data_IF_927637349197
#
_entry.id   IF_927637349197
#
_cell.length_a   1.000
_cell.length_b   1.000
_cell.length_c   1.000
_cell.angle_alpha   90.00
_cell.angle_beta   90.00
_cell.angle_gamma   90.00
#
_symmetry.space_group_name_H-M   'P 1'
#
loop_
_entity.id
_entity.type
_entity.pdbx_description
1 polymer ?
#
# COMPACT_ATOMS: atom_id res chain seq x y z
N UNK A 1 51.92 20.14 1.66
CA UNK A 1 51.62 21.16 2.48
C UNK A 1 50.54 20.88 3.06
N UNK A 2 50.30 21.74 3.92
CA UNK A 2 50.46 21.23 5.75
C UNK A 2 49.65 20.58 6.40
N UNK A 3 49.70 19.38 6.88
CA UNK A 3 50.10 18.85 8.69
C UNK A 3 48.70 20.19 8.92
N UNK A 4 48.19 19.10 10.02
CA UNK A 4 47.73 19.07 11.20
C UNK A 4 47.47 17.86 11.62
N UNK A 5 48.56 17.64 12.60
CA UNK A 5 48.39 16.27 13.81
C UNK A 5 48.58 17.06 15.33
N UNK A 6 47.38 16.03 15.95
CA UNK A 6 47.66 15.85 17.33
C UNK A 6 46.55 16.85 18.49
N UNK A 7 46.16 16.18 18.58
CA UNK A 7 46.18 16.55 20.15
C UNK A 7 45.31 15.25 21.15
N UNK A 8 46.09 14.12 21.61
CA UNK A 8 45.54 12.71 22.47
C UNK A 8 46.50 13.38 23.70
N UNK A 9 45.62 13.98 24.67
CA UNK A 9 46.25 14.67 26.23
C UNK A 9 45.45 12.14 27.07
N UNK A 10 46.36 12.29 27.64
CA UNK A 10 46.42 11.07 28.42
C UNK A 10 45.54 11.27 29.78
N UNK A 11 45.04 10.73 30.26
CA UNK A 11 43.99 10.61 31.70
C UNK A 11 45.32 10.00 32.51
N UNK A 12 46.06 10.63 33.27
CA UNK A 12 46.87 9.65 35.09
C UNK A 12 46.05 9.23 35.28
N UNK A 13 46.30 7.90 36.26
CA UNK A 13 45.74 7.36 37.41
C UNK A 13 45.97 8.12 38.83
N UNK A 14 45.92 8.15 39.04
CA UNK A 14 45.84 7.43 40.77
C UNK A 14 44.70 8.46 41.64
N UNK A 15 43.92 7.55 42.49
CA UNK A 15 44.24 7.50 43.88
C UNK A 15 42.97 6.51 44.31
N UNK A 16 42.96 5.65 44.90
CA UNK A 16 43.11 4.55 46.27
C UNK A 16 41.76 4.95 47.01
N UNK A 17 41.44 4.31 47.87
CA UNK A 17 40.86 3.89 48.93
C UNK A 17 39.26 3.92 48.90
N UNK A 18 38.73 3.20 49.56
CA UNK A 18 37.59 2.43 50.07
C UNK A 18 37.25 3.36 51.68
N UNK A 19 36.23 2.60 52.36
CA UNK A 19 35.07 1.87 51.98
C UNK A 19 33.48 2.07 52.69
N UNK A 20 32.75 1.38 52.67
CA UNK A 20 31.33 1.17 53.36
C UNK A 20 30.39 2.12 53.09
N UNK A 21 29.24 1.58 52.88
CA UNK A 21 28.02 1.84 53.23
C UNK A 21 26.82 1.35 52.27
N UNK A 22 26.36 0.25 52.87
CA UNK A 22 25.25 -0.20 52.51
C UNK A 22 24.13 0.52 52.03
N UNK A 23 23.61 0.11 51.03
CA UNK A 23 22.31 0.89 50.35
C UNK A 23 21.69 -0.29 49.58
N UNK A 24 21.12 -1.16 49.91
CA UNK A 24 20.00 -1.90 48.68
C UNK A 24 18.93 -1.29 48.11
N UNK A 25 19.10 -0.62 46.78
CA UNK A 25 18.11 -0.08 45.98
C UNK A 25 17.92 -0.88 44.77
N UNK A 26 17.09 -2.09 45.20
CA UNK A 26 16.51 -2.89 43.69
C UNK A 26 15.75 -2.11 42.77
N UNK A 27 16.22 -1.68 41.73
CA UNK A 27 15.79 -1.30 39.88
C UNK A 27 15.65 -2.44 39.70
N UNK A 28 14.44 -2.91 39.91
CA UNK A 28 13.35 -4.06 39.13
C UNK A 28 13.25 -3.07 37.82
N UNK A 29 14.49 -2.92 37.04
CA UNK A 29 13.85 -2.41 35.40
C UNK A 29 13.51 -4.00 34.83
N UNK A 30 12.22 -4.28 34.81
CA UNK A 30 12.12 -5.59 33.85
C UNK A 30 11.54 -4.91 32.80
N UNK A 31 13.09 -4.33 31.91
CA UNK A 31 12.77 -4.40 30.17
C UNK A 31 12.34 -5.88 29.38
N UNK A 32 11.10 -6.04 29.90
CA UNK A 32 10.62 -7.26 28.84
C UNK A 32 11.15 -6.59 27.69
N UNK A 33 11.87 -6.96 26.65
CA UNK A 33 12.15 -7.06 25.16
C UNK A 33 11.19 -7.98 24.92
N UNK A 34 9.93 -7.27 23.90
CA UNK A 34 9.25 -8.58 23.54
C UNK A 34 9.58 -8.96 22.58
N UNK A 35 9.93 -10.39 22.60
CA UNK A 35 9.92 -11.39 21.63
C UNK A 35 10.10 -10.61 20.54
N UNK A 36 10.37 -10.55 19.04
CA UNK A 36 10.12 -10.67 18.24
C UNK A 36 10.04 -11.47 17.06
N UNK A 37 8.63 -12.18 17.82
CA UNK A 37 7.79 -13.21 17.18
C UNK A 37 6.52 -13.13 16.54
N UNK A 38 6.32 -12.09 15.76
CA UNK A 38 5.31 -11.68 15.27
C UNK A 38 4.84 -11.87 13.47
N UNK A 39 5.74 -12.85 13.03
CA UNK A 39 5.59 -13.43 11.46
C UNK A 39 4.06 -13.62 11.52
N UNK A 40 3.66 -14.45 12.62
CA UNK A 40 2.51 -15.56 12.73
C UNK A 40 1.21 -14.44 13.18
N UNK A 41 1.33 -13.44 13.61
CA UNK A 41 0.42 -12.27 14.06
C UNK A 41 -0.55 -11.80 13.02
N UNK A 42 0.86 -11.35 11.87
CA UNK A 42 0.24 -11.15 10.33
C UNK A 42 -0.56 -11.51 9.42
N UNK A 43 -0.51 -12.91 9.70
CA UNK A 43 -1.49 -14.00 9.15
C UNK A 43 -3.37 -13.43 9.41
N UNK A 44 -3.54 -12.83 10.37
CA UNK A 44 -5.10 -12.58 11.05
C UNK A 44 -5.15 -11.41 10.56
N UNK A 45 -5.05 -10.64 9.67
CA UNK A 45 -4.96 -9.12 9.76
C UNK A 45 -5.27 -9.10 8.41
N UNK A 46 -6.62 -8.03 7.96
CA UNK A 46 -7.33 -7.94 7.14
C UNK A 46 -6.59 -7.54 5.81
N UNK A 47 -6.46 -7.52 4.63
CA UNK A 47 -5.46 -7.07 3.88
C UNK A 47 -5.53 -5.31 3.80
N UNK A 48 -5.02 -4.44 3.79
CA UNK A 48 -4.97 -3.27 3.74
C UNK A 48 -6.22 -2.58 2.36
N UNK A 49 -7.54 -1.89 2.64
CA UNK A 49 -8.57 -2.14 2.23
C UNK A 49 -9.23 -0.76 2.78
N UNK A 50 -10.32 -0.12 1.44
CA UNK A 50 -11.27 1.33 1.48
C UNK A 50 -12.24 0.31 0.38
N UNK A 51 -13.38 -0.36 1.00
CA UNK A 51 -14.04 -0.34 -0.30
C UNK A 51 -15.41 0.53 0.24
N UNK A 52 -15.76 0.82 0.76
CA UNK A 52 -16.66 2.35 1.28
C UNK A 52 -15.98 3.23 0.04
N UNK A 53 -14.78 3.04 0.09
CA UNK A 53 -14.43 4.73 -0.69
C UNK A 53 -14.16 4.09 -2.01
N UNK A 54 -14.01 2.85 -2.51
CA UNK A 54 -13.97 2.33 -3.65
C UNK A 54 -15.16 1.99 -4.47
N UNK A 55 -16.75 2.38 -3.65
CA UNK A 55 -17.85 1.95 -3.95
C UNK A 55 -18.37 3.81 -3.99
N UNK A 56 -17.98 4.53 -3.64
CA UNK A 56 -18.36 6.05 -3.89
C UNK A 56 -17.35 6.54 -5.36
N UNK A 57 -16.28 6.05 -5.37
CA UNK A 57 -15.41 6.32 -6.70
C UNK A 57 -16.04 5.82 -7.80
N UNK A 58 -16.22 4.79 -7.49
CA UNK A 58 -17.11 3.97 -8.96
C UNK A 58 -18.35 4.69 -9.10
N UNK A 59 -18.97 4.54 -8.45
CA UNK A 59 -20.37 5.60 -8.65
C UNK A 59 -20.03 6.87 -8.86
N UNK A 60 -19.57 7.58 -8.20
CA UNK A 60 -18.97 8.98 -8.80
C UNK A 60 -18.51 9.01 -10.39
N UNK A 61 -17.42 7.50 -10.95
CA UNK A 61 -16.90 7.81 -12.47
C UNK A 61 -18.04 7.59 -13.11
N UNK A 62 -19.47 7.06 -12.81
CA UNK A 62 -20.52 6.92 -13.32
C UNK A 62 -21.35 7.84 -13.60
N UNK A 63 -21.53 8.90 -13.01
CA UNK A 63 -22.24 10.36 -12.49
C UNK A 63 -21.84 11.25 -13.23
N UNK A 64 -20.12 11.76 -13.24
CA UNK A 64 -19.90 12.64 -13.79
C UNK A 64 -18.64 12.58 -14.63
N UNK A 65 -18.87 13.14 -16.04
CA UNK A 65 -18.16 13.02 -17.41
C UNK A 65 -16.44 13.33 -16.99
N UNK A 66 -16.51 13.96 -16.47
CA UNK A 66 -15.46 14.72 -16.19
C UNK A 66 -14.34 13.82 -15.26
N UNK A 67 -14.56 13.12 -14.11
CA UNK A 67 -14.47 12.47 -13.01
C UNK A 67 -13.38 11.58 -13.06
N UNK A 68 -12.98 10.22 -14.50
CA UNK A 68 -12.81 9.89 -15.12
C UNK A 68 -11.29 10.43 -15.57
N UNK A 69 -11.53 11.21 -16.14
CA UNK A 69 -9.85 11.98 -16.43
C UNK A 69 -9.30 12.37 -15.02
N UNK A 70 -9.88 12.56 -14.03
CA UNK A 70 -8.98 13.26 -12.64
C UNK A 70 -8.43 12.07 -12.05
N UNK A 71 -8.83 10.90 -12.56
CA UNK A 71 -8.03 9.58 -11.57
C UNK A 71 -7.58 8.55 -12.06
N UNK A 72 -7.81 8.66 -13.77
CA UNK A 72 -7.24 7.45 -14.63
C UNK A 72 -5.99 7.68 -14.35
N UNK A 73 -4.68 8.40 -14.19
CA UNK A 73 -3.48 8.38 -13.85
C UNK A 73 -3.24 7.66 -12.21
N UNK A 74 -4.15 8.12 -11.17
CA UNK A 74 -4.02 7.60 -10.02
C UNK A 74 -4.62 6.35 -10.23
N UNK A 75 -5.45 5.61 -10.45
CA UNK A 75 -5.87 4.36 -10.32
C UNK A 75 -5.85 3.08 -11.38
N UNK A 76 -5.37 2.14 -11.20
CA UNK A 76 -5.19 0.93 -11.91
C UNK A 76 -6.36 0.13 -11.72
N UNK A 77 -6.71 -0.94 -12.23
CA UNK A 77 -7.74 -2.07 -12.11
C UNK A 77 -7.31 -2.66 -11.35
N UNK A 78 -5.94 -3.13 -10.58
CA UNK A 78 -5.50 -3.68 -9.06
C UNK A 78 -5.20 -2.73 -8.12
N UNK A 79 -5.82 -1.49 -8.34
CA UNK A 79 -5.74 -0.76 -7.06
C UNK A 79 -6.97 -0.94 -6.39
N UNK A 80 -7.66 -1.35 -6.86
CA UNK A 80 -9.19 -1.85 -5.96
C UNK A 80 -8.93 -3.46 -5.31
N UNK A 81 -9.78 -3.48 -4.32
CA UNK A 81 -9.35 -4.43 -3.53
C UNK A 81 -10.23 -5.48 -3.97
N UNK A 82 -11.53 -5.46 -4.33
CA UNK A 82 -12.48 -6.31 -4.46
C UNK A 82 -12.68 -6.78 -6.11
N UNK A 83 -12.58 -7.86 -6.82
CA UNK A 83 -12.48 -8.41 -7.84
C UNK A 83 -14.27 -7.47 -8.70
N UNK A 84 -15.00 -7.72 -8.37
CA UNK A 84 -16.24 -6.88 -8.64
C UNK A 84 -16.03 -5.61 -9.09
N UNK A 85 -15.52 -4.71 -8.53
CA UNK A 85 -14.90 -3.45 -8.24
C UNK A 85 -13.85 -3.09 -9.84
N UNK A 86 -12.77 -3.99 -9.36
CA UNK A 86 -11.64 -4.31 -10.45
C UNK A 86 -12.20 -4.45 -11.63
N UNK A 87 -13.40 -5.40 -12.06
CA UNK A 87 -13.87 -5.65 -13.13
C UNK A 87 -14.81 -4.14 -13.42
N UNK A 88 -15.69 -3.90 -12.91
CA UNK A 88 -16.45 -2.14 -13.00
C UNK A 88 -15.52 -1.08 -13.35
N UNK A 89 -14.57 -1.41 -12.53
CA UNK A 89 -13.47 -0.38 -13.26
C UNK A 89 -12.36 -0.16 -14.73
N UNK A 90 -11.96 -1.53 -14.92
CA UNK A 90 -11.41 -2.17 -15.79
C UNK A 90 -12.38 -1.69 -17.42
N UNK A 91 -14.34 -2.40 -17.10
CA UNK A 91 -15.37 -1.77 -18.27
C UNK A 91 -15.50 -0.31 -17.93
N UNK A 92 -15.77 0.40 -17.24
CA UNK A 92 -15.38 1.86 -17.07
C UNK A 92 -14.21 2.17 -18.08
N UNK A 93 -13.03 2.25 -17.55
CA UNK A 93 -11.61 2.22 -18.73
C UNK A 93 -11.80 1.88 -20.09
N UNK A 94 -12.10 0.49 -20.39
CA UNK A 94 -12.82 0.33 -22.13
C UNK A 94 -13.23 1.54 -22.46
N UNK A 95 -14.59 1.73 -21.89
CA UNK A 95 -15.29 2.82 -22.36
C UNK A 95 -14.95 3.98 -22.55
N UNK A 96 -14.13 4.53 -21.72
CA UNK A 96 -13.12 5.57 -21.73
C UNK A 96 -12.50 5.62 -22.81
N UNK A 97 -11.78 4.58 -23.28
CA UNK A 97 -10.44 4.34 -24.27
C UNK A 97 -11.11 4.25 -25.62
N UNK A 98 -12.42 3.64 -25.68
CA UNK A 98 -13.19 4.03 -26.88
C UNK A 98 -13.88 4.97 -27.03
N UNK A 99 -13.81 6.22 -26.31
CA UNK A 99 -14.63 7.02 -26.55
C UNK A 99 -15.74 7.19 -26.10
N UNK A 100 -16.47 5.96 -25.64
CA UNK A 100 -17.89 5.91 -25.38
C UNK A 100 -17.91 6.70 -24.36
N UNK A 101 -19.52 7.14 -23.68
CA UNK A 101 -20.08 7.35 -22.54
C UNK A 101 -20.07 6.56 -21.82
N UNK A 102 -19.48 7.32 -20.73
CA UNK A 102 -19.36 6.30 -19.10
C UNK A 102 -20.77 7.07 -18.50
N UNK A 103 -21.71 5.79 -18.54
CA UNK A 103 -22.96 6.54 -17.41
C UNK A 103 -23.34 4.73 -16.83
N UNK A 104 -24.35 4.36 -16.42
CA UNK A 104 -24.90 3.26 -16.04
C UNK A 104 -24.99 2.01 -16.59
N UNK A 105 -26.02 2.88 -17.87
CA UNK A 105 -26.17 1.77 -18.78
C UNK A 105 -25.24 1.42 -19.46
N UNK A 106 -24.07 2.29 -20.25
CA UNK A 106 -23.26 1.95 -20.62
C UNK A 106 -21.94 0.92 -19.88
N UNK A 107 -21.96 0.77 -18.78
CA UNK A 107 -21.28 -0.21 -17.97
C UNK A 107 -21.82 -1.25 -17.85
N UNK A 108 -22.76 -1.40 -17.89
CA UNK A 108 -23.87 -2.03 -17.56
C UNK A 108 -23.88 -3.16 -19.15
N UNK A 109 -23.76 -2.39 -19.85
CA UNK A 109 -23.55 -3.10 -21.60
C UNK A 109 -23.09 -3.38 -21.55
N UNK A 110 -21.56 -2.81 -21.11
CA UNK A 110 -19.75 -3.77 -21.41
C UNK A 110 -19.91 -4.87 -20.79
N UNK A 111 -20.30 -4.65 -19.17
CA UNK A 111 -20.23 -5.86 -18.33
C UNK A 111 -20.83 -6.92 -19.13
N UNK A 112 -21.88 -7.00 -19.79
CA UNK A 112 -22.84 -7.96 -20.05
C UNK A 112 -21.82 -8.43 -21.29
N UNK A 113 -21.35 -7.34 -22.17
CA UNK A 113 -20.81 -7.94 -23.21
C UNK A 113 -19.30 -8.72 -22.86
N UNK A 114 -18.05 -8.66 -21.54
CA UNK A 114 -17.23 -9.28 -21.14
C UNK A 114 -17.90 -10.35 -20.23
N UNK A 115 -18.88 -10.52 -20.32
CA UNK A 115 -19.24 -12.15 -19.34
C UNK A 115 -19.72 -11.66 -17.92
N UNK A 116 -19.02 -10.36 -16.87
CA UNK A 116 -18.85 -10.11 -16.03
C UNK A 116 -20.31 -9.63 -15.18
N UNK A 117 -21.33 -8.78 -15.99
CA UNK A 117 -22.68 -8.72 -15.38
C UNK A 117 -22.69 -9.06 -14.03
N UNK A 118 -23.18 -10.73 -13.77
CA UNK A 118 -23.15 -11.12 -12.97
C UNK A 118 -22.28 -11.66 -11.62
N UNK A 119 -21.21 -11.54 -11.84
CA UNK A 119 -19.75 -11.34 -11.24
C UNK A 119 -19.89 -10.13 -10.20
N UNK A 120 -19.85 -9.54 -10.95
CA UNK A 120 -19.98 -7.73 -10.01
C UNK A 120 -21.19 -7.53 -9.22
N UNK A 121 -22.93 -8.24 -9.53
CA UNK A 121 -23.66 -8.11 -8.37
C UNK A 121 -24.81 -8.25 -9.53
N UNK A 122 -24.60 -7.81 -10.48
CA UNK A 122 -25.53 -7.69 -11.76
C UNK A 122 -26.04 -6.20 -11.44
N UNK A 123 -27.15 -5.68 -12.73
CA UNK A 123 -27.31 -4.21 -12.46
C UNK A 123 -27.66 -3.69 -11.46
N UNK A 124 -28.28 -4.13 -11.11
CA UNK A 124 -28.60 -3.33 -9.48
C UNK A 124 -27.65 -2.83 -8.59
N UNK A 125 -26.49 -3.60 -8.42
CA UNK A 125 -25.27 -3.15 -7.62
C UNK A 125 -24.72 -2.03 -8.17
N UNK A 126 -24.51 -1.90 -9.71
CA UNK A 126 -23.88 -0.76 -10.59
C UNK A 126 -24.85 0.52 -10.27
N UNK A 127 -26.58 0.35 -10.25
CA UNK A 127 -27.17 1.51 -9.72
C UNK A 127 -26.78 1.83 -8.56
N UNK A 128 -26.89 0.72 -7.35
CA UNK A 128 -26.75 1.13 -6.09
C UNK A 128 -25.72 1.93 -5.61
N UNK A 129 -24.19 1.46 -6.23
CA UNK A 129 -22.89 2.25 -6.23
C UNK A 129 -23.31 3.87 -6.92
N UNK A 130 -24.21 4.16 -7.46
CA UNK A 130 -24.43 5.79 -7.76
C UNK A 130 -25.36 6.33 -6.71
N UNK A 131 -25.95 4.95 -5.88
CA UNK A 131 -26.89 5.98 -4.73
C UNK A 131 -26.17 6.41 -3.55
N UNK A 132 -24.71 6.10 -3.37
CA UNK A 132 -23.76 6.43 -2.51
C UNK A 132 -23.10 7.57 -2.35
N UNK A 133 -23.24 8.10 -3.89
CA UNK A 133 -22.25 8.97 -4.13
C UNK A 133 -22.77 10.29 -3.50
N UNK A 134 -22.41 11.14 -2.96
CA UNK A 134 -22.70 12.83 -1.99
C UNK A 134 -22.47 13.69 -3.00
N UNK A 135 -21.10 13.54 -3.66
CA UNK A 135 -20.26 14.83 -4.53
C UNK A 135 -19.23 14.16 -5.36
N UNK A 136 -19.05 14.23 -6.68
CA UNK A 136 -17.68 14.08 -6.93
C UNK A 136 -16.63 15.28 -6.64
N UNK A 137 -16.19 15.74 -5.93
CA UNK A 137 -15.68 17.45 -5.68
C UNK A 137 -14.13 16.27 -5.18
N UNK A 138 -14.37 15.29 -4.15
CA UNK A 138 -13.08 14.92 -3.69
C UNK A 138 -12.54 13.67 -4.20
N UNK A 139 -12.95 13.71 -5.94
CA UNK A 139 -12.64 12.11 -6.41
C UNK A 139 -10.97 11.99 -6.11
N UNK A 140 -10.54 12.58 -6.35
CA UNK A 140 -9.00 12.65 -6.94
C UNK A 140 -8.29 12.09 -5.11
N UNK A 141 -8.63 12.99 -4.26
CA UNK A 141 -8.37 12.48 -2.64
C UNK A 141 -9.05 10.80 -2.30
N UNK A 142 -9.96 10.29 -2.77
CA UNK A 142 -10.66 9.05 -2.68
C UNK A 142 -9.86 8.03 -3.50
N UNK A 143 -9.42 8.64 -4.86
CA UNK A 143 -8.56 7.70 -5.17
C UNK A 143 -7.36 7.78 -5.20
N UNK A 144 -6.57 8.42 -4.06
CA UNK A 144 -5.36 8.41 -3.59
C UNK A 144 -5.54 7.68 -2.21
N UNK A 145 -6.46 7.85 -1.52
CA UNK A 145 -6.65 6.61 -0.31
C UNK A 145 -6.79 5.24 -1.01
N UNK A 146 -7.49 4.98 -1.99
CA UNK A 146 -7.41 3.54 -2.81
C UNK A 146 -6.29 3.18 -3.12
N UNK A 147 -5.47 4.12 -3.41
CA UNK A 147 -4.06 3.52 -4.02
C UNK A 147 -2.95 3.34 -3.15
N UNK A 148 -2.74 4.42 -1.99
CA UNK A 148 -2.21 3.72 -0.44
C UNK A 148 -2.53 2.60 -0.25
N UNK A 149 -3.87 2.31 -0.35
CA UNK A 149 -3.98 1.00 0.35
C UNK A 149 -3.80 -0.62 -0.79
N UNK A 150 -3.86 -0.32 -1.87
CA UNK A 150 -3.05 -0.73 -3.01
C UNK A 150 -1.55 -1.29 -2.63
N UNK A 151 -1.08 0.00 -2.32
CA UNK A 151 0.71 0.24 -2.35
C UNK A 151 0.96 -0.78 -1.03
N UNK A 152 -0.14 -0.33 0.02
CA UNK A 152 0.49 -1.07 1.35
C UNK A 152 0.13 -3.03 1.04
N UNK A 153 -0.76 -3.52 0.23
CA UNK A 153 -1.20 -4.60 -0.32
C UNK A 153 -0.14 -4.74 -0.95
N UNK A 154 0.49 -4.72 -2.09
CA UNK A 154 1.67 -4.44 -3.28
C UNK A 154 3.02 -4.79 -2.14
N UNK A 155 3.42 -4.00 -1.07
CA UNK A 155 4.42 -4.22 -0.10
C UNK A 155 4.19 -5.38 1.38
N UNK A 156 3.30 -5.58 1.54
CA UNK A 156 3.00 -7.16 2.23
C UNK A 156 3.80 -8.18 1.30
N UNK A 157 2.71 -8.05 -0.46
CA UNK A 157 2.79 -9.34 -0.84
C UNK A 157 4.46 -9.72 -1.46
N UNK A 158 4.94 -8.55 -1.13
CA UNK A 158 6.75 -8.49 -1.54
C UNK A 158 7.25 -8.79 -0.37
N UNK A 159 7.03 -8.58 0.87
CA UNK A 159 7.61 -8.88 1.86
C UNK A 159 7.82 -10.28 2.10
N UNK A 160 6.05 -10.50 2.54
CA UNK A 160 6.03 -12.40 2.22
C UNK A 160 6.45 -13.54 1.35
N UNK A 161 6.42 -12.95 0.06
CA UNK A 161 7.37 -13.52 -1.09
C UNK A 161 8.97 -13.76 -0.42
N UNK A 162 9.40 -12.43 -0.11
CA UNK A 162 10.60 -12.18 0.37
C UNK A 162 11.16 -13.00 1.59
N UNK A 163 10.40 -13.19 2.59
CA UNK A 163 10.64 -13.93 3.53
C UNK A 163 10.65 -15.68 3.51
N UNK A 164 9.58 -15.90 2.80
CA UNK A 164 9.71 -17.22 1.99
C UNK A 164 11.07 -17.88 1.54
N UNK A 165 11.11 -16.68 0.43
CA UNK A 165 12.37 -17.08 -0.28
C UNK A 165 13.60 -17.04 0.46
N UNK A 166 13.76 -16.26 1.38
CA UNK A 166 15.10 -16.08 2.13
C UNK A 166 14.82 -17.54 3.12
N UNK A 167 14.07 -18.35 3.16
CA UNK A 167 13.80 -19.55 4.33
C UNK A 167 14.36 -20.25 3.15
N UNK A 168 14.32 -20.94 1.79
CA UNK A 168 15.12 -21.73 1.39
C UNK A 168 16.07 -22.10 1.13
N UNK A 169 17.35 -23.16 1.30
CA UNK A 169 18.54 -23.03 1.41
C UNK A 169 18.91 -23.00 -0.01
N UNK A 170 17.99 -23.41 -1.10
CA UNK A 170 18.63 -23.40 -2.47
C UNK A 170 18.63 -21.93 -2.97
N UNK A 171 18.11 -20.88 -2.28
CA UNK A 171 17.92 -18.95 -2.95
C UNK A 171 19.60 -18.64 -2.86
N UNK A 172 19.67 -18.31 -4.60
CA UNK A 172 21.12 -17.62 -4.27
C UNK A 172 20.67 -15.63 -3.65
N UNK A 173 21.24 -15.79 -2.83
CA UNK A 173 21.07 -14.44 -1.52
C UNK A 173 21.22 -13.21 -2.71
N UNK A 174 21.96 -13.02 -3.76
CA UNK A 174 22.55 -11.99 -4.54
C UNK A 174 20.79 -12.18 -5.81
N UNK A 175 20.73 -12.84 -6.16
CA UNK A 175 19.82 -12.96 -7.19
C UNK A 175 17.99 -13.06 -5.86
N UNK A 176 18.23 -13.04 -4.55
CA UNK A 176 17.10 -12.50 -3.90
C UNK A 176 16.63 -11.42 -3.89
N UNK A 177 18.28 -10.07 -3.25
CA UNK A 177 18.81 -8.85 -3.54
C UNK A 177 17.64 -8.17 -4.58
N UNK A 178 18.61 -9.14 -5.74
CA UNK A 178 18.22 -8.26 -7.02
C UNK A 178 16.65 -8.15 -7.32
N UNK A 179 16.02 -9.41 -7.72
CA UNK A 179 14.31 -9.34 -7.01
C UNK A 179 13.78 -8.78 -6.45
N UNK A 180 14.25 -8.67 -5.31
CA UNK A 180 13.65 -7.25 -4.05
C UNK A 180 13.58 -5.83 -3.94
N UNK A 181 14.95 -5.65 -4.65
CA UNK A 181 15.11 -4.40 -5.33
C UNK A 181 14.45 -4.04 -6.51
N UNK A 182 14.06 -5.03 -7.92
CA UNK A 182 13.12 -4.78 -8.11
C UNK A 182 11.66 -4.39 -8.61
N UNK A 183 11.14 -5.36 -7.57
CA UNK A 183 9.96 -5.30 -7.05
C UNK A 183 9.26 -3.73 -6.75
N UNK A 184 10.45 -3.72 -5.27
CA UNK A 184 10.07 -2.45 -4.67
C UNK A 184 10.40 -0.85 -5.68
N UNK A 185 10.82 -1.12 -6.23
CA UNK A 185 11.49 -0.04 -7.28
C UNK A 185 9.99 0.19 -8.54
N UNK A 186 9.39 -1.30 -9.01
CA UNK A 186 8.45 -1.00 -9.49
C UNK A 186 6.79 -0.38 -8.71
N UNK A 187 7.05 -0.84 -7.68
CA UNK A 187 5.76 -0.69 -6.39
C UNK A 187 6.30 1.05 -6.67
N UNK A 188 7.68 2.01 -6.43
CA UNK A 188 8.01 2.94 -6.42
C UNK A 188 7.74 3.67 -7.86
N UNK A 189 7.81 3.43 -8.89
CA UNK A 189 7.87 4.07 -10.16
C UNK A 189 6.15 3.95 -10.57
N UNK A 190 5.64 3.31 -10.37
CA UNK A 190 4.40 3.26 -10.81
C UNK A 190 3.49 4.15 -9.90
N UNK A 191 3.78 4.76 -9.09
CA UNK A 191 3.36 5.29 -8.11
C UNK A 191 3.70 6.68 -7.72
N UNK A 192 4.63 6.96 -7.90
CA UNK A 192 5.95 8.03 -7.63
C UNK A 192 5.41 9.15 -8.58
N UNK A 193 5.82 8.86 -9.74
CA UNK A 193 5.83 9.39 -11.29
C UNK A 193 4.85 10.60 -10.75
N UNK A 194 4.08 10.81 -10.78
CA UNK A 194 2.74 11.74 -10.35
C UNK A 194 2.49 12.66 -8.94
N UNK A 195 3.38 12.74 -8.33
CA UNK A 195 3.54 13.56 -7.18
C UNK A 195 4.42 14.93 -7.13
N UNK A 196 5.40 15.12 -8.43
CA UNK A 196 5.76 16.28 -8.41
C UNK A 196 5.70 17.09 -9.88
N UNK A 197 4.35 16.83 -10.48
CA UNK A 197 4.25 18.22 -11.17
C UNK A 197 3.27 19.08 -10.50
#
# INVERSE_FOLDING_TARGET
MLRLLLYIKPIQSDQLMDPLASSSRKISGNTRRKPVNDTTESLGKLPPQAVDIEEVVLGALMLEQHALSSVIDILKVESFYKEAHQNIYEAIVQLFNNSDPVDIKTVVHQLRKNGKLELVGGSYYIADLTTRVNSAANIEYHARIISEQSIKRQLIRISSELVTDAYEDTTDVFQLLDRTEQALFQVSESHIRKNYD
#
